data_IF_207701930770
#
_entry.id   IF_207701930770
#
_cell.length_a   1.000
_cell.length_b   1.000
_cell.length_c   1.000
_cell.angle_alpha   90.00
_cell.angle_beta   90.00
_cell.angle_gamma   90.00
#
_symmetry.space_group_name_H-M   'P 1'
#
loop_
_entity.id
_entity.type
_entity.pdbx_description
1 polymer ?
#
# COMPACT_ATOMS: atom_id res chain seq x y z
N UNK A 1 -13.55 9.76 -4.73
CA UNK A 1 -12.82 8.49 -4.76
C UNK A 1 -12.29 8.40 -3.76
N UNK A 2 -11.89 7.37 -3.54
CA UNK A 2 -11.77 7.20 -1.31
C UNK A 2 -10.00 7.47 -1.25
N UNK A 3 -10.36 7.93 0.15
CA UNK A 3 -9.38 7.83 0.61
C UNK A 3 -7.66 7.53 1.01
N UNK A 4 -7.04 7.14 0.85
CA UNK A 4 -6.10 6.33 1.53
C UNK A 4 -5.50 6.78 3.11
N UNK A 5 -5.55 5.58 3.63
CA UNK A 5 -5.93 5.88 5.23
C UNK A 5 -4.60 5.58 5.69
N UNK A 6 -3.78 4.55 4.93
CA UNK A 6 -2.69 3.84 5.15
C UNK A 6 -1.86 3.48 4.33
N UNK A 7 -0.64 3.93 3.44
CA UNK A 7 0.69 3.05 3.06
C UNK A 7 1.38 2.21 3.38
N UNK A 8 1.18 0.67 3.30
CA UNK A 8 2.24 -0.18 3.86
C UNK A 8 2.74 -0.94 2.71
N UNK A 9 4.13 -1.33 2.58
CA UNK A 9 4.61 -1.87 1.73
C UNK A 9 6.03 -3.18 2.53
N UNK A 10 6.34 -4.20 1.83
CA UNK A 10 7.21 -4.68 1.93
C UNK A 10 8.01 -5.12 0.80
N UNK A 11 9.00 -5.68 0.95
CA UNK A 11 10.12 -5.74 0.38
C UNK A 11 10.28 -7.24 0.42
N UNK A 12 10.49 -8.28 -0.52
CA UNK A 12 9.72 -9.32 -0.67
C UNK A 12 11.20 -9.89 -0.01
N UNK A 13 12.09 -9.88 -0.57
CA UNK A 13 13.40 -10.24 -0.57
C UNK A 13 13.88 -10.54 0.93
N UNK A 14 14.07 -9.17 1.64
CA UNK A 14 14.66 -8.33 2.70
C UNK A 14 13.98 -8.60 3.68
N UNK A 15 12.76 -8.71 3.49
CA UNK A 15 11.52 -8.03 4.56
C UNK A 15 11.40 -7.36 5.75
N UNK A 16 12.33 -6.20 4.25
CA UNK A 16 12.49 -4.42 4.94
C UNK A 16 10.99 -3.98 4.92
N UNK A 17 10.34 -3.18 5.71
CA UNK A 17 9.02 -2.96 6.06
C UNK A 17 8.85 -0.94 6.00
N UNK A 18 7.43 -1.16 5.25
CA UNK A 18 7.67 0.58 5.41
C UNK A 18 5.76 0.35 5.84
N UNK A 19 5.91 1.79 6.67
CA UNK A 19 4.21 1.63 6.77
C UNK A 19 4.27 2.85 7.45
N UNK A 20 3.15 3.95 6.66
CA UNK A 20 2.84 5.28 7.72
C UNK A 20 0.90 5.30 7.06
N UNK A 21 0.24 6.30 8.00
CA UNK A 21 -0.58 6.25 8.32
C UNK A 21 -1.04 7.97 8.09
N UNK A 22 -1.91 8.05 6.74
CA UNK A 22 -2.25 9.07 6.13
C UNK A 22 -4.16 10.08 7.14
N UNK A 23 -3.70 11.11 7.19
CA UNK A 23 -4.83 11.71 7.93
C UNK A 23 -5.71 11.95 6.85
N UNK A 24 -6.81 11.22 6.73
CA UNK A 24 -8.48 11.82 6.15
C UNK A 24 -8.56 13.48 6.39
N UNK A 25 -9.23 14.14 5.44
CA UNK A 25 -10.08 15.08 5.78
C UNK A 25 -11.31 14.32 5.25
N UNK A 26 -11.85 13.39 5.05
CA UNK A 26 -13.33 13.00 5.10
C UNK A 26 -13.09 12.04 7.00
N UNK A 27 -14.65 12.17 7.11
CA UNK A 27 -15.05 11.01 8.48
C UNK A 27 -15.07 10.07 7.66
N UNK A 28 -14.23 8.99 8.54
CA UNK A 28 -13.82 7.09 8.06
C UNK A 28 -15.12 6.67 8.43
N UNK A 29 -16.13 6.23 7.68
CA UNK A 29 -16.94 4.87 7.79
C UNK A 29 -17.02 4.03 8.80
N UNK A 30 -17.99 4.10 9.33
CA UNK A 30 -18.25 2.84 10.78
C UNK A 30 -17.96 1.49 10.41
N UNK A 31 -18.09 1.43 9.28
CA UNK A 31 -18.09 0.20 8.39
C UNK A 31 -16.20 -0.17 8.57
N UNK A 32 -15.66 1.09 7.37
CA UNK A 32 -14.22 1.04 7.45
C UNK A 32 -13.47 1.06 8.56
N UNK A 33 -13.87 1.76 9.83
CA UNK A 33 -13.01 1.92 11.13
C UNK A 33 -12.86 0.49 11.91
N UNK A 34 -14.20 -0.26 11.51
CA UNK A 34 -14.63 -1.53 12.26
C UNK A 34 -13.45 -3.01 11.63
N UNK A 35 -12.60 -2.55 10.32
CA UNK A 35 -12.07 -3.40 9.36
C UNK A 35 -10.64 -2.46 9.44
N UNK A 36 -10.42 -1.31 9.66
CA UNK A 36 -9.09 -0.73 9.73
C UNK A 36 -8.53 -0.44 11.01
N UNK A 37 -9.30 -1.35 11.98
CA UNK A 37 -9.16 -0.85 13.21
C UNK A 37 -8.42 0.43 13.92
N UNK A 38 -8.62 1.79 13.18
CA UNK A 38 -8.87 3.00 12.92
C UNK A 38 -9.68 3.75 13.26
N UNK A 39 -9.46 4.80 14.99
CA UNK A 39 -10.67 5.65 15.32
C UNK A 39 -10.59 7.43 15.14
N UNK A 40 -11.30 7.97 14.62
CA UNK A 40 -11.02 9.04 14.28
C UNK A 40 -12.31 9.91 15.11
N UNK A 41 -11.69 10.90 16.09
CA UNK A 41 -12.51 11.49 16.82
C UNK A 41 -13.16 12.56 16.54
N UNK A 42 -13.70 13.25 17.13
CA UNK A 42 -14.96 14.52 16.80
C UNK A 42 -14.06 15.53 16.41
N UNK A 43 -12.47 15.94 16.78
CA UNK A 43 -11.63 16.99 16.32
C UNK A 43 -10.95 16.13 15.16
N UNK A 44 -11.12 15.48 14.19
CA UNK A 44 -10.23 14.66 13.26
C UNK A 44 -8.67 14.25 13.67
N UNK A 45 -8.90 13.73 15.38
CA UNK A 45 -7.25 13.09 15.34
C UNK A 45 -7.54 11.46 15.41
N UNK A 46 -6.95 11.05 14.23
CA UNK A 46 -6.77 9.44 14.10
C UNK A 46 -6.03 8.96 15.38
N UNK A 47 -6.64 8.04 15.81
CA UNK A 47 -6.03 6.93 16.76
C UNK A 47 -6.34 5.60 16.08
N UNK A 48 -4.82 4.74 15.46
CA UNK A 48 -4.54 3.19 15.40
C UNK A 48 -4.81 2.76 17.10
N UNK A 49 -5.34 1.64 17.30
CA UNK A 49 -5.45 1.13 18.33
C UNK A 49 -4.46 0.46 19.11
N UNK A 50 -2.85 0.79 18.81
CA UNK A 50 -2.07 0.32 19.25
C UNK A 50 -0.76 1.35 19.35
N UNK A 51 -0.94 3.03 18.56
CA UNK A 51 -0.03 3.90 18.48
C UNK A 51 -0.49 5.30 18.28
N UNK A 52 -0.61 6.53 19.30
CA UNK A 52 -0.48 7.17 18.93
C UNK A 52 0.60 8.10 18.22
N UNK A 53 0.54 8.08 17.17
CA UNK A 53 1.37 8.75 16.12
C UNK A 53 0.06 9.77 15.43
N UNK A 54 1.09 10.48 15.42
CA UNK A 54 0.94 12.19 14.35
C UNK A 54 0.17 11.77 12.52
N UNK A 55 -0.79 11.67 12.64
CA UNK A 55 -1.19 12.03 11.16
C UNK A 55 -0.88 12.20 10.35
N UNK A 56 0.28 11.88 9.24
CA UNK A 56 0.82 12.66 8.37
C UNK A 56 -0.07 13.05 6.90
N UNK A 57 0.28 14.64 6.42
CA UNK A 57 -0.35 14.53 5.67
C UNK A 57 -0.26 13.64 4.04
N UNK A 58 -1.32 13.08 3.12
CA UNK A 58 -0.87 12.11 2.21
C UNK A 58 0.17 12.45 1.55
N UNK A 59 0.73 14.00 0.82
CA UNK A 59 1.85 14.45 0.30
C UNK A 59 3.42 14.25 1.04
N UNK A 60 2.89 14.12 2.31
CA UNK A 60 4.20 13.70 3.40
C UNK A 60 4.47 11.78 3.11
N UNK A 61 3.21 11.65 3.74
CA UNK A 61 3.46 10.25 3.39
C UNK A 61 3.75 9.41 1.99
N UNK A 62 3.29 10.12 1.12
CA UNK A 62 3.58 9.24 -0.65
C UNK A 62 5.00 9.50 -0.99
N UNK A 63 6.17 11.40 -0.01
CA UNK A 63 6.94 11.10 -0.30
C UNK A 63 7.90 10.38 0.80
N UNK A 64 7.48 10.05 2.26
CA UNK A 64 8.52 9.72 3.03
C UNK A 64 7.95 7.76 2.14
N UNK A 65 7.25 7.57 1.39
CA UNK A 65 7.28 6.01 0.77
C UNK A 65 8.37 6.08 -0.58
N UNK A 66 8.04 7.00 -1.04
CA UNK A 66 9.00 7.38 -2.36
C UNK A 66 10.73 7.21 -2.08
N UNK A 67 10.80 8.11 -0.86
CA UNK A 67 11.99 7.91 -0.45
C UNK A 67 12.86 6.19 0.42
N UNK A 68 11.59 5.63 0.73
CA UNK A 68 11.50 3.76 1.08
C UNK A 68 12.15 3.62 -0.26
N UNK A 69 11.34 3.75 -1.01
CA UNK A 69 11.16 2.96 -2.21
C UNK A 69 12.46 3.19 -3.32
N UNK A 70 13.39 4.67 -3.30
CA UNK A 70 14.58 4.62 -3.78
C UNK A 70 15.76 3.61 -3.45
N UNK A 71 15.28 3.05 -2.40
CA UNK A 71 16.39 1.75 -1.58
C UNK A 71 16.44 0.51 -3.20
N UNK A 72 15.25 0.39 -3.75
CA UNK A 72 14.72 -0.86 -4.36
C UNK A 72 14.79 -0.26 -5.91
N UNK A 73 16.27 -0.10 -6.61
CA UNK A 73 15.88 0.47 -8.50
C UNK A 73 15.18 -1.00 -9.09
N UNK A 74 13.90 -0.26 -9.68
CA UNK A 74 13.19 -1.24 -10.69
C UNK A 74 12.11 -2.46 -10.22
N UNK A 75 11.98 -1.72 -9.14
CA UNK A 75 10.73 -1.95 -7.77
C UNK A 75 9.54 -2.69 -8.57
N UNK A 76 8.94 -3.81 -8.41
CA UNK A 76 8.05 -4.51 -8.51
C UNK A 76 7.19 -4.22 -7.74
N UNK A 77 5.56 -3.62 -8.22
CA UNK A 77 4.39 -3.47 -7.45
C UNK A 77 3.42 -4.29 -7.35
N UNK A 78 3.41 -5.24 -6.28
CA UNK A 78 1.82 -6.33 -6.18
C UNK A 78 1.05 -5.69 -4.92
N UNK A 79 -0.27 -6.21 -5.85
CA UNK A 79 -1.28 -5.71 -4.78
C UNK A 79 -2.30 -6.87 -5.34
N UNK A 80 -3.04 -6.93 -4.09
CA UNK A 80 -4.25 -8.35 -4.21
C UNK A 80 -5.40 -7.29 -5.20
N UNK A 81 -6.17 -7.75 -5.85
CA UNK A 81 -6.86 -6.63 -6.46
C UNK A 81 -6.63 -5.43 -7.32
N UNK A 82 -5.26 -5.26 -7.25
CA UNK A 82 -4.71 -3.65 -7.03
C UNK A 82 -5.09 -3.26 -8.47
N UNK A 83 -5.66 -3.89 -9.68
CA UNK A 83 -5.42 -2.70 -10.88
C UNK A 83 -7.01 -2.05 -10.89
N UNK A 84 -7.71 -3.05 -10.02
CA UNK A 84 -9.13 -2.22 -9.80
C UNK A 84 -9.24 -1.38 -8.29
N UNK A 85 -8.34 -2.16 -7.50
CA UNK A 85 -8.32 -1.15 -6.24
C UNK A 85 -6.80 -0.04 -5.93
N UNK A 86 -5.99 -0.94 -5.42
CA UNK A 86 -4.39 -0.30 -5.00
C UNK A 86 -3.73 0.91 -5.79
N UNK A 87 -3.84 0.78 -7.19
CA UNK A 87 -3.35 1.06 -8.37
C UNK A 87 -4.14 2.77 -8.42
N UNK A 88 -5.01 2.65 -9.28
CA UNK A 88 -5.71 3.65 -9.61
C UNK A 88 -5.58 4.49 -8.61
N UNK A 89 -5.75 4.33 -6.98
CA UNK A 89 -5.94 5.12 -6.22
C UNK A 89 -4.81 5.76 -5.60
N UNK A 90 -3.24 5.13 -5.74
CA UNK A 90 -1.72 5.49 -5.49
C UNK A 90 -1.73 6.31 -6.82
N UNK A 91 -2.35 5.66 -8.05
CA UNK A 91 -1.26 7.06 -9.05
C UNK A 91 -2.29 8.10 -9.30
N UNK A 92 -3.65 7.92 -8.85
CA UNK A 92 -3.82 9.35 -8.50
C UNK A 92 -3.34 10.16 -7.23
N UNK A 93 -3.08 9.88 -6.32
CA UNK A 93 -2.81 9.92 -5.28
C UNK A 93 -0.92 10.86 -5.31
N UNK A 94 -0.33 9.78 -6.28
CA UNK A 94 0.98 10.40 -7.23
C UNK A 94 0.95 11.78 -7.72
N UNK A 95 0.24 11.79 -8.66
CA UNK A 95 0.01 12.88 -9.55
C UNK A 95 -0.84 13.55 -9.09
N UNK A 96 -1.95 13.90 -7.89
CA UNK A 96 -2.25 15.17 -7.27
C UNK A 96 -1.08 15.39 -5.91
N UNK A 97 -0.09 14.93 -5.58
CA UNK A 97 1.14 15.56 -4.93
C UNK A 97 2.31 15.31 -5.90
N UNK A 98 2.43 15.72 -6.80
CA UNK A 98 3.66 15.84 -7.74
C UNK A 98 4.96 14.86 -7.44
N UNK A 99 4.75 13.48 -7.17
CA UNK A 99 5.53 12.51 -6.76
C UNK A 99 5.81 11.63 -8.11
N UNK A 100 4.67 11.51 -8.90
CA UNK A 100 4.48 10.22 -9.67
C UNK A 100 5.78 10.21 -10.89
N UNK A 101 6.99 11.35 -11.10
CA UNK A 101 7.96 11.22 -12.00
C UNK A 101 8.76 10.39 -11.24
N UNK A 102 9.24 10.51 -9.87
CA UNK A 102 9.75 9.91 -8.71
C UNK A 102 9.58 8.39 -8.69
N UNK A 103 8.19 8.06 -8.60
CA UNK A 103 7.16 6.66 -8.57
C UNK A 103 7.96 5.81 -9.84
N UNK A 104 7.83 6.38 -10.90
CA UNK A 104 8.04 5.96 -12.44
C UNK A 104 9.80 5.59 -12.37
N UNK A 105 10.65 6.39 -11.83
CA UNK A 105 12.33 6.31 -11.89
C UNK A 105 12.27 4.71 -10.95
N UNK A 106 11.78 4.63 -9.90
CA UNK A 106 11.76 3.81 -8.87
C UNK A 106 10.89 2.42 -9.34
N UNK A 107 10.15 2.44 -9.96
CA UNK A 107 9.36 1.26 -10.18
C UNK A 107 8.89 1.23 -11.72
N UNK A 108 9.56 -0.35 -12.17
CA UNK A 108 9.27 -1.06 -12.82
C UNK A 108 7.67 -1.47 -13.75
N UNK A 109 6.67 -2.23 -12.79
CA UNK A 109 5.42 -2.62 -13.32
C UNK A 109 4.82 -2.68 -11.98
N UNK A 110 3.74 -2.72 -12.29
CA UNK A 110 2.40 -3.33 -11.72
C UNK A 110 2.19 -4.58 -11.93
N UNK A 111 1.89 -5.29 -10.97
CA UNK A 111 1.40 -6.85 -10.98
C UNK A 111 -0.36 -7.15 -10.26
N UNK A 112 -1.25 -7.26 -10.67
CA UNK A 112 -2.43 -7.88 -9.80
C UNK A 112 -2.13 -9.21 -9.47
N UNK A 113 -2.16 -9.30 -8.27
CA UNK A 113 -2.00 -10.93 -7.71
C UNK A 113 -3.63 -11.28 -7.54
N UNK A 114 -4.49 -11.36 -8.04
CA UNK A 114 -5.82 -11.80 -8.17
C UNK A 114 -5.65 -12.62 -9.53
N UNK A 115 -4.93 -12.12 -10.67
CA UNK A 115 -4.43 -12.72 -11.98
C UNK A 115 -3.89 -13.93 -11.78
N UNK A 116 -3.14 -14.20 -10.68
CA UNK A 116 -2.47 -15.96 -10.16
C UNK A 116 -3.69 -16.90 -10.02
N UNK A 117 -4.71 -16.85 -9.51
CA UNK A 117 -5.53 -17.93 -9.58
C UNK A 117 -5.81 -18.78 -10.50
N UNK A 118 -5.36 -17.56 -12.27
CA UNK A 118 -5.66 -19.23 -13.38
C UNK A 118 -3.89 -19.42 -13.50
N UNK A 119 -2.85 -19.19 -12.70
CA UNK A 119 -1.65 -19.82 -13.11
C UNK A 119 -1.29 -20.79 -11.92
N UNK A 120 -1.92 -20.72 -10.39
CA UNK A 120 -1.73 -21.73 -9.59
C UNK A 120 -3.30 -22.20 -8.88
N UNK A 121 -3.95 -23.16 -9.92
CA UNK A 121 -4.97 -23.32 -9.40
C UNK A 121 -4.77 -24.76 -8.20
N UNK A 122 -5.98 -24.19 -7.48
CA UNK A 122 -5.84 -25.22 -6.02
C UNK A 122 -5.34 -24.72 -4.91
N UNK A 123 -4.81 -23.63 -5.20
CA UNK A 123 -3.89 -22.85 -3.69
C UNK A 123 -5.12 -21.78 -3.29
N UNK A 124 -4.70 -21.22 -1.97
CA UNK A 124 -5.52 -19.98 -1.42
C UNK A 124 -4.51 -18.98 -2.06
N UNK A 125 -5.75 -17.79 -2.46
CA UNK A 125 -5.35 -16.81 -2.98
C UNK A 125 -5.65 -15.75 -2.19
N UNK A 126 -5.35 -15.74 -0.82
CA UNK A 126 -5.49 -14.88 -0.54
C UNK A 126 -4.09 -14.37 -0.24
N UNK A 127 -3.71 -12.80 0.00
CA UNK A 127 -2.78 -12.47 -0.57
C UNK A 127 -1.42 -12.80 1.25
N UNK A 128 -2.12 -13.26 2.13
CA UNK A 128 -0.87 -14.03 2.83
C UNK A 128 -0.60 -15.25 2.61
N UNK A 129 -1.61 -16.14 1.51
CA UNK A 129 -0.77 -16.96 0.73
C UNK A 129 0.20 -16.88 0.19
N UNK A 130 0.16 -15.88 -1.06
CA UNK A 130 0.33 -15.74 -2.55
C UNK A 130 2.15 -14.98 -1.94
N UNK A 131 2.25 -14.55 -0.72
CA UNK A 131 3.19 -13.58 -0.20
C UNK A 131 4.18 -14.90 -0.21
N UNK A 132 4.21 -16.01 0.51
CA UNK A 132 4.98 -17.22 0.96
C UNK A 132 5.50 -17.88 -0.87
N UNK A 133 4.63 -17.77 -1.12
CA UNK A 133 5.22 -18.42 -2.87
C UNK A 133 6.24 -17.80 -3.91
N UNK A 134 5.55 -16.12 -3.90
CA UNK A 134 6.64 -15.20 -4.42
C UNK A 134 7.89 -14.80 -3.47
N UNK A 135 8.37 -15.34 -2.42
CA UNK A 135 8.92 -14.59 -1.67
C UNK A 135 10.34 -15.92 -2.64
N UNK A 136 9.97 -17.15 -2.81
CA UNK A 136 10.73 -18.23 -3.22
C UNK A 136 11.45 -17.83 -4.82
N UNK A 137 11.44 -16.53 -5.42
CA UNK A 137 11.61 -16.44 -6.66
C UNK A 137 13.01 -15.47 -6.92
N UNK A 138 14.29 -15.76 -7.52
CA UNK A 138 15.32 -15.27 -6.92
C UNK A 138 15.71 -14.32 -7.51
N UNK A 139 14.65 -13.72 -8.76
CA UNK A 139 15.74 -12.63 -9.67
C UNK A 139 15.33 -11.46 -9.63
N UNK A 140 14.05 -10.31 -8.73
CA UNK A 140 13.81 -9.30 -8.63
C UNK A 140 13.51 -8.60 -7.88
N UNK A 141 13.96 -7.55 -7.10
CA UNK A 141 13.65 -6.43 -6.27
C UNK A 141 11.80 -6.47 -6.18
N UNK A 142 10.87 -7.99 -5.51
CA UNK A 142 9.62 -7.66 -5.58
C UNK A 142 9.05 -6.57 -4.11
N UNK A 143 8.02 -5.67 -4.30
CA UNK A 143 7.74 -4.89 -3.15
C UNK A 143 5.87 -5.10 -3.59
N UNK A 144 5.87 -5.67 -2.08
CA UNK A 144 4.29 -6.05 -1.97
C UNK A 144 3.77 -4.70 -1.27
N UNK A 145 2.84 -3.95 -2.06
CA UNK A 145 2.13 -2.94 -1.25
C UNK A 145 1.01 -3.44 -0.92
N UNK A 146 0.32 -2.72 0.53
CA UNK A 146 -0.22 -2.69 0.54
C UNK A 146 -1.35 -1.30 1.45
N UNK A 147 -2.26 -0.92 0.51
CA UNK A 147 -3.02 0.06 0.99
C UNK A 147 -4.50 0.14 1.32
N UNK A 148 -4.58 0.70 2.59
CA UNK A 148 -5.84 0.22 3.13
C UNK A 148 -6.78 1.58 3.13
N UNK A 149 -8.08 1.54 2.86
CA UNK A 149 -8.78 2.68 2.35
C UNK A 149 -9.91 2.83 3.08
N UNK A 150 -10.68 3.48 3.21
CA UNK A 150 -12.31 4.05 3.32
C UNK A 150 -12.97 4.56 2.27
#
# INVERSE_FOLDING_TARGET
>A
MPDITQIAAVHLKTGFKFSTYVKTTVPISSEAQKVICISVDDHGKMRVKSRSGDSVSIKASLHECMMWLAKFPRAIFVAHNGRRFDFPVLVSGLLNTHCFETFCNCVSSFVDSAGFQKSYPGQSHKQEDLVNVFSRQPAMPTVLLIMLKH
#
